data_IF_899239611326
#
_entry.id   IF_899239611326
#
_cell.length_a   1.000
_cell.length_b   1.000
_cell.length_c   1.000
_cell.angle_alpha   90.00
_cell.angle_beta   90.00
_cell.angle_gamma   90.00
#
_symmetry.space_group_name_H-M   'P 1'
#
loop_
_entity.id
_entity.type
_entity.pdbx_description
1 polymer ?
#
# COMPACT_ATOMS: atom_id res chain seq x y z
N UNK A 1 72.38 35.09 47.78
CA UNK A 1 72.73 33.62 47.26
C UNK A 1 72.15 33.96 45.98
N UNK A 2 73.55 34.66 44.70
CA UNK A 2 73.23 34.87 43.42
C UNK A 2 73.68 33.33 42.76
N UNK A 3 73.23 33.19 42.18
CA UNK A 3 72.98 32.15 40.85
C UNK A 3 73.69 32.27 39.82
N UNK A 4 75.13 32.55 39.76
CA UNK A 4 75.76 32.85 38.45
C UNK A 4 75.41 31.67 37.20
N UNK A 5 74.52 32.31 36.72
CA UNK A 5 74.35 31.26 34.95
C UNK A 5 75.70 31.88 34.07
N UNK A 6 76.24 30.83 33.32
CA UNK A 6 77.20 30.94 33.02
C UNK A 6 76.74 30.86 31.30
N UNK A 7 76.49 32.11 31.00
CA UNK A 7 76.07 32.35 29.27
C UNK A 7 77.48 31.65 28.46
N UNK A 8 77.11 30.58 28.27
CA UNK A 8 78.35 29.86 27.07
C UNK A 8 77.77 30.74 25.97
N UNK A 9 78.68 31.67 25.34
CA UNK A 9 78.70 32.11 23.96
C UNK A 9 79.15 30.98 23.35
N UNK A 10 78.23 30.28 22.42
CA UNK A 10 78.47 29.67 21.12
C UNK A 10 79.39 30.51 20.29
N UNK A 11 80.48 30.61 20.04
CA UNK A 11 81.38 31.25 18.91
C UNK A 11 81.75 30.37 17.80
N UNK A 12 80.40 29.97 17.14
CA UNK A 12 80.45 29.23 15.86
C UNK A 12 80.63 30.55 14.69
N UNK A 13 80.77 30.14 13.68
CA UNK A 13 80.64 31.04 11.88
C UNK A 13 79.06 31.62 12.49
N UNK A 14 78.75 32.75 12.20
CA UNK A 14 77.51 32.90 12.08
C UNK A 14 76.48 32.93 10.90
N UNK A 15 75.41 32.11 10.83
CA UNK A 15 74.91 32.00 9.63
C UNK A 15 74.24 32.85 8.47
N UNK A 16 75.00 33.12 7.27
CA UNK A 16 74.51 34.09 6.10
C UNK A 16 72.84 33.61 5.96
N UNK A 17 72.05 34.96 6.78
CA UNK A 17 70.50 34.91 6.53
C UNK A 17 70.33 35.21 4.94
N UNK A 18 71.57 36.32 4.44
CA UNK A 18 71.13 36.88 2.89
C UNK A 18 71.14 35.10 2.33
N UNK A 19 72.47 34.57 2.41
CA UNK A 19 72.41 33.46 1.24
C UNK A 19 70.87 32.57 1.39
N UNK A 20 70.88 32.15 2.88
CA UNK A 20 69.24 31.55 3.33
C UNK A 20 68.19 32.39 2.51
N UNK A 21 67.67 33.53 2.67
CA UNK A 21 67.08 34.31 2.25
C UNK A 21 66.60 33.90 0.44
N UNK A 22 67.74 34.28 -0.17
CA UNK A 22 68.06 34.33 -1.47
C UNK A 22 68.01 32.80 -1.94
N UNK A 23 68.45 31.56 -1.48
CA UNK A 23 68.16 29.82 -1.32
C UNK A 23 66.51 29.59 -1.59
N UNK A 24 65.67 30.90 -0.18
CA UNK A 24 64.40 30.28 -0.34
C UNK A 24 63.51 31.54 -1.40
N UNK A 25 64.02 32.06 -1.81
CA UNK A 25 63.40 32.69 -3.17
C UNK A 25 63.74 31.85 -4.79
N UNK A 26 65.30 31.55 -4.53
CA UNK A 26 65.29 30.27 -6.01
C UNK A 26 64.13 29.23 -5.61
N UNK A 27 63.89 28.80 -4.97
CA UNK A 27 62.67 28.06 -4.19
C UNK A 27 61.80 28.34 -5.18
N UNK A 28 61.21 29.87 -4.27
CA UNK A 28 60.20 30.12 -4.74
C UNK A 28 60.00 29.92 -6.34
N UNK A 29 61.07 30.82 -6.87
CA UNK A 29 60.97 30.68 -8.35
C UNK A 29 60.75 29.66 -9.29
N UNK A 30 61.30 28.26 -8.35
CA UNK A 30 60.83 26.96 -9.19
C UNK A 30 59.55 26.03 -8.83
N UNK A 31 59.17 26.97 -7.77
CA UNK A 31 58.20 26.38 -7.49
C UNK A 31 56.62 27.10 -7.96
N UNK A 32 56.71 28.42 -8.39
CA UNK A 32 56.34 29.16 -9.70
C UNK A 32 56.21 28.17 -10.72
N UNK A 33 57.14 28.13 -11.08
CA UNK A 33 57.69 27.35 -12.60
C UNK A 33 56.76 26.00 -12.41
N UNK A 34 56.65 25.07 -11.27
CA UNK A 34 55.69 24.17 -11.36
C UNK A 34 53.78 24.10 -11.58
N UNK A 35 53.24 25.42 -11.47
CA UNK A 35 52.20 25.91 -11.86
C UNK A 35 52.10 25.37 -13.47
N UNK A 36 53.27 25.37 -14.33
CA UNK A 36 53.29 25.28 -15.49
C UNK A 36 53.70 23.88 -16.39
N UNK A 37 53.42 23.15 -15.03
CA UNK A 37 53.55 21.70 -15.52
C UNK A 37 52.23 21.14 -15.69
N UNK A 38 52.04 20.29 -16.68
CA UNK A 38 50.96 20.07 -16.89
C UNK A 38 50.10 19.21 -15.90
N UNK A 39 51.14 18.31 -15.46
CA UNK A 39 50.39 17.38 -14.11
C UNK A 39 49.83 18.30 -13.01
N UNK A 40 50.24 19.39 -12.65
CA UNK A 40 49.65 20.63 -11.89
C UNK A 40 47.90 21.00 -12.31
N UNK A 41 48.28 21.15 -13.53
CA UNK A 41 46.64 21.86 -13.92
C UNK A 41 46.01 20.56 -14.00
N UNK A 42 46.27 19.45 -14.67
CA UNK A 42 45.31 18.19 -14.58
C UNK A 42 45.13 17.54 -13.55
N UNK A 43 45.67 18.28 -12.39
CA UNK A 43 44.89 17.58 -11.05
C UNK A 43 43.86 18.82 -10.61
N UNK A 44 43.61 19.98 -10.96
CA UNK A 44 42.58 20.60 -10.74
C UNK A 44 41.33 20.47 -11.40
N UNK A 45 41.70 19.76 -12.65
CA UNK A 45 40.34 18.87 -13.82
C UNK A 45 39.86 17.59 -13.15
N UNK A 46 41.25 17.01 -12.56
CA UNK A 46 40.43 16.06 -11.64
C UNK A 46 39.82 16.14 -10.37
N UNK A 47 40.24 16.89 -9.73
CA UNK A 47 39.40 17.46 -8.60
C UNK A 47 37.94 17.54 -9.05
N UNK A 48 38.00 18.53 -10.08
CA UNK A 48 36.75 18.64 -10.77
C UNK A 48 35.59 17.84 -11.09
N UNK A 49 36.72 16.49 -11.39
CA UNK A 49 35.52 15.83 -12.53
C UNK A 49 35.67 14.65 -11.39
N UNK A 50 36.08 14.40 -10.42
CA UNK A 50 35.51 13.49 -9.25
C UNK A 50 34.35 13.87 -8.79
N UNK A 51 34.25 15.55 -8.10
CA UNK A 51 33.41 16.00 -7.61
C UNK A 51 32.04 15.74 -8.15
N UNK A 52 32.20 15.53 -9.68
CA UNK A 52 31.04 15.50 -10.39
C UNK A 52 30.78 13.83 -10.52
N UNK A 53 31.70 12.64 -10.55
CA UNK A 53 31.41 11.63 -10.46
C UNK A 53 30.37 11.11 -8.92
N UNK A 54 31.19 11.96 -7.97
CA UNK A 54 30.59 12.09 -6.49
C UNK A 54 28.96 12.46 -6.71
N UNK A 55 28.89 13.52 -7.05
CA UNK A 55 27.24 13.80 -7.83
C UNK A 55 26.83 12.98 -8.54
N UNK A 56 27.17 12.09 -9.17
CA UNK A 56 26.42 11.20 -10.33
C UNK A 56 26.34 9.84 -9.10
N UNK A 57 27.16 9.46 -8.33
CA UNK A 57 26.86 8.18 -8.00
C UNK A 57 26.18 8.29 -6.64
N UNK A 58 25.83 9.59 -6.02
CA UNK A 58 24.72 10.22 -5.44
C UNK A 58 22.91 9.91 -5.72
N UNK A 59 23.22 10.71 -7.33
CA UNK A 59 21.98 10.46 -8.43
C UNK A 59 21.83 9.09 -8.42
N UNK A 60 22.96 8.25 -9.14
CA UNK A 60 22.65 7.18 -9.13
C UNK A 60 21.78 6.49 -7.61
N UNK A 61 22.55 6.19 -6.74
CA UNK A 61 21.84 5.90 -5.67
C UNK A 61 20.60 6.21 -5.03
N UNK A 62 20.03 7.22 -5.62
CA UNK A 62 18.86 8.34 -5.36
C UNK A 62 17.26 7.64 -6.18
N UNK A 63 18.50 7.30 -7.33
CA UNK A 63 17.83 6.13 -8.79
C UNK A 63 17.04 5.49 -7.92
N UNK A 64 17.60 4.66 -7.81
CA UNK A 64 17.91 2.92 -7.07
C UNK A 64 16.96 2.96 -6.24
N UNK A 65 16.92 3.97 -4.86
CA UNK A 65 16.15 4.01 -3.81
C UNK A 65 14.75 4.16 -4.53
N UNK A 66 14.45 5.04 -5.49
CA UNK A 66 13.29 5.48 -6.30
C UNK A 66 12.57 4.45 -6.80
N UNK A 67 13.58 3.61 -7.46
CA UNK A 67 13.14 2.35 -8.47
C UNK A 67 12.77 1.44 -7.71
N UNK A 68 13.21 1.31 -6.28
CA UNK A 68 13.13 0.45 -5.50
C UNK A 68 11.45 0.41 -4.47
N UNK A 69 11.41 1.90 -4.93
CA UNK A 69 10.16 1.93 -3.78
C UNK A 69 9.01 1.70 -5.17
N UNK A 70 8.97 2.59 -6.18
CA UNK A 70 7.88 1.87 -7.56
C UNK A 70 7.75 0.56 -7.41
N UNK A 71 8.66 -0.27 -7.62
CA UNK A 71 8.94 -1.51 -7.53
C UNK A 71 7.57 -2.51 -6.08
N UNK A 72 7.68 -1.61 -5.03
CA UNK A 72 7.11 -1.76 -4.24
C UNK A 72 5.84 -2.10 -4.11
N UNK A 73 5.56 -0.20 -4.49
CA UNK A 73 3.93 0.38 -4.72
C UNK A 73 3.41 -0.79 -5.82
N UNK A 74 4.26 -0.76 -6.98
CA UNK A 74 3.73 -1.69 -7.74
C UNK A 74 2.66 -3.40 -7.22
N UNK A 75 3.75 -3.80 -6.42
CA UNK A 75 3.28 -5.02 -6.13
C UNK A 75 2.14 -4.92 -4.92
N UNK A 76 2.39 -3.80 -4.22
CA UNK A 76 1.07 -3.58 -3.80
C UNK A 76 -0.31 -3.39 -4.50
N UNK A 77 0.10 -2.63 -5.57
CA UNK A 77 -1.38 -2.00 -6.54
C UNK A 77 -1.73 -3.83 -7.12
N UNK A 78 -1.17 -4.86 -7.42
CA UNK A 78 -0.77 -5.63 -8.24
C UNK A 78 -1.81 -6.61 -7.06
N UNK A 79 -1.49 -6.63 -6.16
CA UNK A 79 -2.20 -7.87 -4.64
C UNK A 79 -3.86 -6.99 -4.94
N UNK A 80 -3.79 -5.79 -4.42
CA UNK A 80 -5.37 -5.16 -4.20
C UNK A 80 -6.04 -4.92 -5.71
N UNK A 81 -5.59 -5.22 -7.24
CA UNK A 81 -6.57 -5.81 -8.10
C UNK A 81 -6.63 -7.62 -7.89
N UNK A 82 -5.88 -7.65 -7.27
CA UNK A 82 -6.33 -9.81 -7.32
C UNK A 82 -7.35 -9.61 -6.29
N UNK A 83 -7.59 -9.08 -5.75
CA UNK A 83 -8.42 -8.79 -4.11
C UNK A 83 -9.63 -8.25 -4.72
N UNK A 84 -9.70 -6.81 -5.68
CA UNK A 84 -10.90 -6.53 -6.67
C UNK A 84 -11.55 -7.77 -7.57
N UNK A 85 -10.66 -8.61 -8.12
CA UNK A 85 -11.36 -9.38 -8.96
C UNK A 85 -12.62 -10.52 -8.15
N UNK A 86 -11.58 -11.33 -7.45
CA UNK A 86 -12.53 -12.06 -6.60
C UNK A 86 -13.47 -11.35 -6.19
N UNK A 87 -13.58 -9.96 -5.26
CA UNK A 87 -14.45 -9.79 -4.81
C UNK A 87 -15.75 -9.10 -5.96
N UNK A 88 -15.04 -8.74 -7.27
CA UNK A 88 -16.20 -8.46 -8.35
C UNK A 88 -16.80 -9.54 -9.16
N UNK A 89 -16.13 -11.46 -9.37
CA UNK A 89 -16.48 -12.24 -9.23
C UNK A 89 -17.55 -12.60 -8.50
N UNK A 90 -17.27 -12.52 -6.64
CA UNK A 90 -18.00 -12.76 -5.90
C UNK A 90 -19.36 -12.04 -6.25
N UNK A 91 -19.51 -10.62 -6.18
CA UNK A 91 -20.33 -9.96 -6.13
C UNK A 91 -21.63 -10.36 -7.35
N UNK A 92 -20.74 -10.91 -8.53
CA UNK A 92 -22.01 -11.00 -9.87
C UNK A 92 -22.47 -13.02 -9.62
N UNK A 93 -21.62 -13.74 -9.02
CA UNK A 93 -22.19 -14.82 -8.51
C UNK A 93 -23.51 -14.92 -7.55
N UNK A 94 -23.37 -13.65 -6.57
CA UNK A 94 -24.34 -13.62 -5.70
C UNK A 94 -25.35 -13.11 -6.00
N UNK A 95 -24.70 -12.01 -6.74
CA UNK A 95 -26.84 -11.27 -8.12
C UNK A 95 -27.02 -12.35 -8.54
N UNK A 96 -26.43 -13.70 -9.65
CA UNK A 96 -27.14 -14.65 -10.21
C UNK A 96 -27.84 -15.54 -8.98
N UNK A 97 -26.95 -15.69 -8.02
CA UNK A 97 -28.00 -16.96 -7.09
C UNK A 97 -29.12 -15.93 -6.18
N UNK A 98 -28.99 -14.52 -5.97
CA UNK A 98 -30.28 -13.85 -5.65
C UNK A 98 -31.21 -14.08 -6.83
N UNK A 99 -30.92 -13.68 -7.63
CA UNK A 99 -31.65 -13.82 -9.05
C UNK A 99 -32.90 -15.34 -9.03
N UNK A 100 -32.03 -16.30 -9.24
CA UNK A 100 -32.26 -17.61 -8.52
C UNK A 100 -33.53 -17.87 -8.06
N UNK A 101 -32.89 -17.55 -6.86
CA UNK A 101 -33.72 -17.61 -5.13
C UNK A 101 -34.73 -17.04 -5.50
N UNK A 102 -34.78 -16.10 -5.97
CA UNK A 102 -36.39 -14.96 -5.84
C UNK A 102 -37.27 -15.38 -7.13
N UNK A 103 -36.79 -16.81 -7.83
CA UNK A 103 -37.75 -16.87 -8.64
C UNK A 103 -38.06 -18.36 -8.11
N UNK A 104 -37.62 -19.39 -7.00
CA UNK A 104 -37.59 -20.32 -6.59
C UNK A 104 -38.61 -20.08 -5.99
N UNK A 105 -38.83 -18.88 -5.15
CA UNK A 105 -39.67 -18.52 -4.03
C UNK A 105 -41.36 -18.83 -4.71
N UNK A 106 -41.17 -18.76 -5.48
CA UNK A 106 -42.41 -19.48 -6.32
C UNK A 106 -42.79 -20.52 -5.79
N UNK A 107 -42.48 -21.94 -5.87
CA UNK A 107 -42.31 -23.03 -6.21
C UNK A 107 -42.85 -24.41 -4.61
N UNK A 108 -41.65 -24.26 -3.52
CA UNK A 108 -42.25 -24.50 -2.31
C UNK A 108 -41.36 -23.83 -0.94
N UNK A 109 -41.64 -24.27 0.25
CA UNK A 109 -40.69 -24.19 1.24
C UNK A 109 -39.70 -24.91 1.29
N UNK A 110 -40.12 -25.86 0.31
CA UNK A 110 -38.38 -27.33 0.59
C UNK A 110 -37.63 -26.70 -0.59
N UNK A 111 -37.97 -25.92 -1.50
CA UNK A 111 -37.32 -25.93 -2.86
C UNK A 111 -35.98 -25.22 -2.30
N UNK A 112 -34.65 -26.04 -2.94
CA UNK A 112 -33.60 -25.66 -3.00
C UNK A 112 -33.13 -24.04 -2.93
N UNK A 113 -32.79 -23.59 -2.58
CA UNK A 113 -31.94 -21.86 -2.65
C UNK A 113 -30.60 -21.84 -3.14
N UNK A 114 -29.83 -21.55 -3.83
CA UNK A 114 -28.56 -20.99 -4.48
C UNK A 114 -28.00 -20.79 -3.11
N UNK A 115 -26.97 -21.11 -3.15
CA UNK A 115 -25.59 -20.77 -2.34
C UNK A 115 -25.37 -19.10 -2.11
N UNK A 116 -24.69 -18.42 -1.48
CA UNK A 116 -23.84 -17.56 -1.79
C UNK A 116 -22.75 -17.36 -1.01
N UNK A 117 -22.03 -16.48 -1.86
CA UNK A 117 -20.42 -16.40 -1.63
C UNK A 117 -19.78 -15.16 -0.82
N UNK A 118 -19.16 -15.80 0.04
CA UNK A 118 -18.19 -14.77 1.14
C UNK A 118 -17.69 -13.88 -0.03
N UNK A 119 -17.75 -12.31 0.07
CA UNK A 119 -17.41 -11.40 -0.67
C UNK A 119 -15.44 -11.19 -0.07
N UNK A 120 -15.25 -11.15 0.72
CA UNK A 120 -13.72 -11.48 1.04
C UNK A 120 -13.35 -12.47 0.55
N UNK A 121 -13.19 -13.95 0.67
CA UNK A 121 -12.45 -15.14 0.16
C UNK A 121 -13.11 -15.72 -1.00
N UNK A 122 -14.13 -15.19 -1.37
CA UNK A 122 -14.68 -15.96 -2.69
C UNK A 122 -15.10 -17.72 -2.65
N UNK A 123 -15.68 -18.17 -1.08
CA UNK A 123 -15.87 -19.03 -0.46
C UNK A 123 -17.07 -19.19 -0.10
N UNK A 124 -17.87 -20.78 -0.46
CA UNK A 124 -19.41 -20.27 -0.21
C UNK A 124 -19.56 -20.40 1.35
N UNK A 125 -20.60 -19.97 1.53
CA UNK A 125 -21.07 -19.48 3.29
C UNK A 125 -21.76 -20.85 3.17
N UNK A 126 -21.67 -21.48 4.47
CA UNK A 126 -22.19 -21.84 5.56
C UNK A 126 -23.69 -22.28 5.49
N UNK A 127 -24.51 -21.44 4.71
CA UNK A 127 -25.72 -21.15 4.65
C UNK A 127 -26.93 -22.34 4.42
N UNK A 128 -27.91 -21.77 5.05
CA UNK A 128 -29.52 -22.70 4.88
C UNK A 128 -29.31 -23.11 3.38
N UNK A 129 -29.89 -24.46 3.05
CA UNK A 129 -30.37 -25.25 1.83
C UNK A 129 -31.81 -24.93 1.18
N UNK A 130 -32.31 -24.62 2.32
CA UNK A 130 -34.10 -24.03 1.79
C UNK A 130 -34.25 -23.63 2.35
N UNK A 131 -35.83 -22.89 2.02
CA UNK A 131 -36.26 -21.62 3.07
C UNK A 131 -36.74 -22.25 4.28
N UNK A 132 -37.00 -23.79 4.95
CA UNK A 132 -37.49 -24.35 5.59
C UNK A 132 -36.12 -24.17 7.13
N UNK A 133 -34.81 -24.20 6.26
CA UNK A 133 -33.17 -24.39 7.24
C UNK A 133 -33.81 -22.78 7.73
N UNK A 134 -33.76 -21.84 7.17
CA UNK A 134 -33.82 -20.34 7.07
C UNK A 134 -35.11 -20.08 8.61
N UNK A 135 -35.85 -21.04 8.68
CA UNK A 135 -37.21 -21.19 9.51
C UNK A 135 -36.34 -21.55 10.87
N UNK A 136 -35.60 -22.84 10.86
CA UNK A 136 -35.36 -23.38 11.84
C UNK A 136 -33.73 -22.82 12.66
N UNK A 137 -33.03 -21.81 12.11
CA UNK A 137 -31.44 -21.63 12.43
C UNK A 137 -32.35 -20.95 13.46
N UNK A 138 -31.06 -20.98 14.32
CA UNK A 138 -31.26 -20.15 15.93
C UNK A 138 -30.42 -18.50 15.93
N UNK A 139 -30.36 -17.67 16.50
CA UNK A 139 -29.91 -16.52 17.06
C UNK A 139 -28.20 -16.16 16.31
N UNK A 140 -27.39 -17.63 16.23
CA UNK A 140 -26.04 -17.56 16.35
C UNK A 140 -25.98 -17.97 15.28
N UNK A 141 -26.36 -18.99 14.83
CA UNK A 141 -26.30 -18.64 12.86
C UNK A 141 -26.98 -17.91 11.91
N UNK A 142 -27.67 -17.40 12.43
CA UNK A 142 -28.20 -16.47 11.58
C UNK A 142 -27.05 -15.37 11.85
N UNK A 143 -27.01 -14.52 13.04
CA UNK A 143 -26.00 -13.84 13.10
C UNK A 143 -24.35 -14.08 12.22
N UNK A 144 -24.00 -15.77 12.07
CA UNK A 144 -22.73 -16.21 11.62
C UNK A 144 -23.04 -15.71 10.18
N UNK A 145 -24.10 -16.24 9.41
CA UNK A 145 -24.64 -15.95 8.34
C UNK A 145 -24.64 -14.53 7.41
N UNK A 146 -25.20 -14.17 8.12
CA UNK A 146 -25.24 -12.28 8.25
C UNK A 146 -24.04 -11.72 8.17
N UNK A 147 -22.89 -11.69 9.30
CA UNK A 147 -21.42 -11.58 9.04
C UNK A 147 -20.59 -11.83 7.92
N UNK A 148 -21.04 -13.07 7.54
CA UNK A 148 -20.08 -13.92 6.80
C UNK A 148 -20.39 -13.08 4.85
N UNK A 149 -21.71 -12.44 5.07
CA UNK A 149 -22.32 -11.71 3.96
C UNK A 149 -22.01 -10.34 3.78
N UNK A 150 -20.93 -9.58 4.89
CA UNK A 150 -21.13 -8.47 5.24
C UNK A 150 -21.89 -7.69 6.06
N UNK A 151 -22.78 -8.34 6.58
CA UNK A 151 -23.98 -7.75 7.16
C UNK A 151 -24.16 -7.59 8.22
N UNK A 152 -24.31 -6.77 9.08
CA UNK A 152 -24.43 -6.23 10.51
C UNK A 152 -25.76 -7.03 11.34
N UNK A 153 -25.54 -7.76 12.06
CA UNK A 153 -27.02 -8.19 12.20
C UNK A 153 -27.88 -7.56 13.42
N UNK A 154 -29.25 -7.02 12.90
CA UNK A 154 -30.41 -6.70 13.36
C UNK A 154 -30.24 -7.44 14.82
N UNK A 155 -30.96 -6.60 16.28
CA UNK A 155 -30.67 -7.21 17.43
C UNK A 155 -32.19 -8.21 17.66
N UNK A 156 -33.27 -8.51 17.21
CA UNK A 156 -34.53 -9.41 16.92
C UNK A 156 -33.72 -10.55 16.08
N UNK A 157 -34.22 -11.99 16.44
CA UNK A 157 -34.33 -12.80 15.91
C UNK A 157 -35.07 -12.83 14.83
N UNK A 158 -36.23 -12.28 14.95
CA UNK A 158 -37.23 -12.25 13.61
C UNK A 158 -36.60 -11.23 12.78
N UNK A 159 -36.15 -10.36 12.93
CA UNK A 159 -35.54 -9.27 11.83
C UNK A 159 -34.57 -9.22 11.54
N UNK A 160 -33.24 -10.30 11.93
CA UNK A 160 -32.24 -11.27 11.72
C UNK A 160 -32.44 -12.38 10.63
N UNK A 161 -33.45 -12.99 10.65
CA UNK A 161 -34.37 -13.54 9.76
C UNK A 161 -34.78 -13.39 8.62
N UNK A 162 -35.58 -12.05 8.50
CA UNK A 162 -36.17 -11.40 7.21
C UNK A 162 -34.92 -10.54 7.12
N UNK A 163 -33.70 -10.41 7.43
CA UNK A 163 -32.71 -9.34 7.00
C UNK A 163 -31.61 -10.80 6.09
N UNK A 164 -31.96 -11.89 6.70
CA UNK A 164 -31.32 -12.75 5.97
C UNK A 164 -32.00 -12.90 4.55
N UNK A 165 -33.25 -13.61 4.49
CA UNK A 165 -33.94 -13.59 3.38
C UNK A 165 -34.05 -12.78 3.28
N UNK A 166 -34.19 -11.21 2.81
CA UNK A 166 -33.78 -10.41 2.00
C UNK A 166 -32.41 -10.37 1.16
N UNK A 167 -30.85 -10.81 2.29
CA UNK A 167 -30.15 -11.13 1.82
C UNK A 167 -29.78 -12.17 0.46
N UNK A 168 -30.93 -13.16 0.65
CA UNK A 168 -30.52 -14.00 -0.45
C UNK A 168 -31.93 -13.81 -1.48
N UNK A 169 -32.25 -12.71 -1.47
CA UNK A 169 -33.17 -12.05 -2.67
C UNK A 169 -34.57 -12.86 -2.61
N UNK A 170 -35.14 -13.43 -1.24
CA UNK A 170 -36.25 -14.12 -1.28
C UNK A 170 -37.93 -13.03 -0.38
N UNK A 171 -37.68 -12.10 -1.56
CA UNK A 171 -38.80 -11.07 -1.92
C UNK A 171 -39.17 -10.09 -0.10
N UNK A 172 -40.11 -10.19 0.13
CA UNK A 172 -41.71 -11.33 0.21
C UNK A 172 -42.70 -10.58 -0.60
N UNK A 173 -43.76 -11.26 -1.01
CA UNK A 173 -44.70 -10.67 -1.61
C UNK A 173 -45.96 -10.87 -0.37
N UNK A 174 -46.14 -9.61 0.25
CA UNK A 174 -47.26 -9.50 0.95
C UNK A 174 -48.18 -9.23 0.65
N UNK A 175 -49.14 -10.11 -0.03
CA UNK A 175 -50.71 -9.90 -0.42
C UNK A 175 -51.45 -9.13 0.50
N UNK A 176 -51.39 -7.66 0.18
CA UNK A 176 -52.62 -6.88 1.18
C UNK A 176 -53.72 -6.85 0.26
N UNK A 177 -54.60 -7.15 0.41
CA UNK A 177 -55.93 -7.96 -0.17
C UNK A 177 -56.88 -6.52 -0.09
N UNK A 178 -56.88 -5.88 -1.08
CA UNK A 178 -57.99 -5.65 -1.52
C UNK A 178 -57.67 -4.65 -2.51
N UNK A 179 -56.72 -3.60 -3.25
CA UNK A 179 -56.36 -3.27 -4.21
C UNK A 179 -55.07 -3.97 -5.10
N UNK A 180 -55.45 -4.33 -6.15
CA UNK A 180 -54.38 -5.14 -6.93
C UNK A 180 -53.81 -3.95 -8.14
N UNK A 181 -53.56 -2.96 -7.51
CA UNK A 181 -52.10 -2.25 -8.08
C UNK A 181 -51.35 -2.66 -8.61
N UNK A 182 -50.91 -3.12 -9.42
CA UNK A 182 -49.44 -3.64 -10.07
C UNK A 182 -48.30 -2.65 -10.41
N UNK A 183 -48.39 -1.97 -8.77
CA UNK A 183 -46.92 -0.94 -9.14
C UNK A 183 -45.88 -1.81 -8.50
N UNK A 184 -45.22 -2.33 -9.25
CA UNK A 184 -44.15 -2.93 -8.74
C UNK A 184 -43.14 -1.60 -8.60
N UNK A 185 -42.39 -1.74 -7.46
CA UNK A 185 -41.74 -0.17 -6.83
C UNK A 185 -40.24 -0.45 -7.59
N UNK A 186 -40.38 0.32 -8.34
CA UNK A 186 -39.17 0.18 -9.69
C UNK A 186 -38.05 0.67 -8.37
N UNK A 187 -38.04 1.30 -7.20
CA UNK A 187 -36.72 1.60 -6.68
C UNK A 187 -36.49 0.10 -5.82
N UNK A 188 -37.27 -1.15 -6.00
CA UNK A 188 -36.76 -2.22 -4.96
C UNK A 188 -34.86 -2.74 -6.42
N UNK A 189 -34.97 -2.66 -7.68
CA UNK A 189 -33.78 -3.30 -8.25
C UNK A 189 -32.98 -1.82 -8.20
N UNK A 190 -32.92 -0.68 -8.17
CA UNK A 190 -32.11 0.41 -8.18
C UNK A 190 -31.56 0.70 -7.09
N UNK A 191 -32.47 0.67 -5.77
CA UNK A 191 -31.60 0.62 -4.61
C UNK A 191 -30.58 -0.28 -3.90
N UNK A 192 -30.29 -1.09 -4.62
CA UNK A 192 -28.90 -1.80 -3.81
C UNK A 192 -27.88 -1.77 -4.35
N UNK A 193 -28.12 -1.16 -5.82
CA UNK A 193 -26.68 -0.73 -6.25
C UNK A 193 -25.72 0.52 -5.82
N UNK A 194 -26.67 1.23 -5.09
CA UNK A 194 -25.94 2.42 -4.84
C UNK A 194 -25.39 2.64 -3.14
N UNK A 195 -25.31 1.47 -2.41
CA UNK A 195 -25.00 1.27 -0.94
C UNK A 195 -24.23 0.19 -0.94
N UNK A 196 -23.40 -0.87 -2.24
CA UNK A 196 -21.61 -1.13 -1.69
C UNK A 196 -20.79 -0.61 -2.42
#
# INVERSE_FOLDING_TARGET
>A
MNSSTSTTTVTGPQPDFTAAAECGRGLLIQLERCQNLPSVQDGAHWVTMSEKFDKMAEQMENLIRTVNTIAKDVAGLKNDVEILDVKLTTLDQNSLARYENSLAKLASDTTRIAPLMNIKTGHEIEGPKCLNDVRSMNATELSKCLRELGIDPKSTNAEKRDQLLRAYGVCRTVYRGTQSTSEWPDGCAHSFVQKL
#
